data_IF_282207994675
#
_entry.id   IF_282207994675
#
_cell.length_a   1.000
_cell.length_b   1.000
_cell.length_c   1.000
_cell.angle_alpha   90.00
_cell.angle_beta   90.00
_cell.angle_gamma   90.00
#
_symmetry.space_group_name_H-M   'P 1'
#
loop_
_entity.id
_entity.type
_entity.pdbx_description
1 polymer ?
#
# COMPACT_ATOMS: atom_id res chain seq x y z
N UNK A 1 20.91 -22.87 -16.15
CA UNK A 1 20.39 -21.71 -15.02
C UNK A 1 20.40 -20.43 -14.72
N UNK A 2 21.07 -19.54 -15.79
CA UNK A 2 21.11 -18.27 -15.66
C UNK A 2 20.22 -17.79 -16.53
N UNK A 3 19.78 -18.51 -18.41
CA UNK A 3 19.00 -18.26 -18.95
C UNK A 3 17.94 -18.58 -18.97
N UNK A 4 17.60 -19.96 -18.29
CA UNK A 4 15.75 -19.93 -16.82
C UNK A 4 15.73 -18.61 -16.39
N UNK A 5 16.63 -18.34 -15.59
CA UNK A 5 16.28 -17.02 -14.81
C UNK A 5 16.41 -15.52 -15.58
N UNK A 6 16.85 -15.47 -16.46
CA UNK A 6 16.70 -14.30 -17.49
C UNK A 6 15.43 -14.22 -18.37
N UNK A 7 14.99 -15.50 -18.57
CA UNK A 7 13.77 -15.90 -18.98
C UNK A 7 12.38 -15.75 -18.30
N UNK A 8 12.38 -16.13 -17.07
CA UNK A 8 11.74 -16.32 -15.89
C UNK A 8 11.34 -14.22 -15.63
N UNK A 9 12.46 -13.57 -15.45
CA UNK A 9 12.34 -12.16 -15.37
C UNK A 9 11.81 -11.12 -16.50
N UNK A 10 12.10 -11.16 -17.59
CA UNK A 10 11.69 -10.87 -19.02
C UNK A 10 9.92 -11.24 -18.89
N UNK A 11 9.61 -12.17 -18.55
CA UNK A 11 8.28 -12.85 -18.31
C UNK A 11 7.33 -12.01 -17.39
N UNK A 12 7.63 -11.95 -16.43
CA UNK A 12 7.49 -11.16 -15.06
C UNK A 12 7.35 -9.59 -15.46
N UNK A 13 8.61 -9.05 -15.71
CA UNK A 13 8.56 -7.56 -16.41
C UNK A 13 7.18 -7.62 -17.30
N UNK A 14 7.49 -7.98 -18.43
CA UNK A 14 6.07 -7.99 -19.34
C UNK A 14 4.81 -8.24 -18.79
N UNK A 15 4.31 -9.17 -17.97
CA UNK A 15 3.25 -8.96 -16.90
C UNK A 15 3.07 -7.74 -16.21
N UNK A 16 4.00 -7.44 -15.44
CA UNK A 16 4.04 -6.26 -14.47
C UNK A 16 3.87 -4.55 -15.89
N UNK A 17 4.16 -4.71 -16.52
CA UNK A 17 4.15 -3.89 -17.75
C UNK A 17 2.60 -3.61 -18.02
N UNK A 18 2.25 -4.68 -18.37
CA UNK A 18 0.66 -5.09 -19.12
C UNK A 18 -0.30 -4.37 -17.81
N UNK A 19 0.34 -4.61 -16.71
CA UNK A 19 -0.83 -4.73 -15.26
C UNK A 19 -0.15 -2.74 -15.11
N UNK A 20 0.87 -2.14 -15.29
CA UNK A 20 1.03 -0.71 -15.00
C UNK A 20 0.11 -0.04 -16.04
N UNK A 21 0.08 -0.50 -17.57
CA UNK A 21 -0.52 0.20 -18.63
C UNK A 21 -2.15 0.42 -17.90
N UNK A 22 -2.34 -0.76 -17.48
CA UNK A 22 -4.26 -0.62 -17.08
C UNK A 22 -4.55 -0.16 -16.21
N UNK A 23 -3.42 0.07 -15.13
CA UNK A 23 -3.35 0.97 -13.66
C UNK A 23 -3.24 1.95 -13.91
N UNK A 24 -2.70 3.09 -15.34
CA UNK A 24 -2.11 3.89 -16.07
C UNK A 24 -3.37 4.65 -16.66
N UNK A 25 -4.17 3.72 -17.22
CA UNK A 25 -5.50 4.05 -18.13
C UNK A 25 -6.22 4.01 -17.01
N UNK A 26 -6.79 3.26 -15.82
CA UNK A 26 -7.48 3.27 -14.74
C UNK A 26 -7.02 4.90 -14.35
N UNK A 27 -6.00 5.37 -13.49
CA UNK A 27 -5.62 6.53 -12.81
C UNK A 27 -5.96 7.70 -13.78
N UNK A 28 -5.65 7.90 -15.31
CA UNK A 28 -5.57 8.88 -15.91
C UNK A 28 -7.24 9.01 -16.50
N UNK A 29 -7.78 7.80 -16.61
CA UNK A 29 -9.23 8.04 -17.04
C UNK A 29 -10.48 8.82 -16.15
N UNK A 30 -10.13 7.86 -14.87
CA UNK A 30 -11.30 8.25 -13.87
C UNK A 30 -10.85 9.94 -12.67
N UNK A 31 -11.40 10.58 -12.58
CA UNK A 31 -11.74 11.79 -11.55
C UNK A 31 -11.64 11.07 -10.52
N UNK A 32 -10.63 10.41 -9.69
CA UNK A 32 -11.07 9.81 -8.31
C UNK A 32 -10.99 10.40 -7.05
N UNK A 33 -10.81 11.86 -7.59
CA UNK A 33 -10.69 12.80 -6.42
C UNK A 33 -12.19 13.05 -6.13
N UNK A 34 -12.95 13.28 -6.56
CA UNK A 34 -14.94 13.42 -6.49
C UNK A 34 -15.75 12.27 -5.94
N UNK A 35 -14.63 10.98 -6.76
CA UNK A 35 -15.60 9.49 -6.26
C UNK A 35 -15.41 9.13 -5.41
N UNK A 36 -13.79 9.15 -4.35
CA UNK A 36 -13.43 8.49 -3.81
C UNK A 36 -13.56 9.09 -2.40
N UNK A 37 -13.61 8.05 -1.48
CA UNK A 37 -13.61 8.51 0.20
C UNK A 37 -12.03 8.61 0.36
N UNK A 38 -12.20 9.47 1.19
CA UNK A 38 -10.21 10.08 2.05
C UNK A 38 -9.96 8.61 2.06
N UNK A 39 -10.19 7.53 2.64
CA UNK A 39 -9.41 6.38 3.16
C UNK A 39 -9.23 5.93 1.63
N UNK A 40 -10.25 5.42 0.85
CA UNK A 40 -9.75 4.46 -0.55
C UNK A 40 -8.94 5.03 -1.11
N UNK A 41 -9.16 6.27 -1.33
CA UNK A 41 -8.03 7.30 -2.00
C UNK A 41 -6.96 7.06 -1.20
N UNK A 42 -6.57 7.44 -0.23
CA UNK A 42 -5.20 7.06 0.64
C UNK A 42 -4.75 5.22 0.31
N UNK A 43 -5.59 4.51 0.50
CA UNK A 43 -5.23 3.35 -0.53
C UNK A 43 -4.70 3.21 -1.27
N UNK A 44 -5.23 3.33 -2.55
CA UNK A 44 -4.91 3.92 -4.03
C UNK A 44 -3.48 4.82 -4.17
N UNK A 45 -3.30 5.43 -3.47
CA UNK A 45 -2.11 6.13 -3.49
C UNK A 45 -1.01 5.33 -2.73
N UNK A 46 -1.19 4.98 -1.58
CA UNK A 46 -0.64 4.26 -1.22
C UNK A 46 0.37 2.73 -1.09
N UNK A 47 -0.29 1.94 -2.81
CA UNK A 47 -0.27 0.87 -3.10
C UNK A 47 0.44 1.74 -4.44
N UNK A 48 -0.05 2.82 -5.13
CA UNK A 48 0.92 3.29 -6.45
C UNK A 48 2.54 3.64 -5.55
N UNK A 49 2.18 4.38 -4.66
CA UNK A 49 3.15 4.53 -3.95
C UNK A 49 4.80 3.39 -3.61
N UNK A 50 3.74 2.13 -3.21
CA UNK A 50 4.49 0.92 -2.88
C UNK A 50 5.26 0.53 -4.10
N UNK A 51 4.36 0.46 -4.96
CA UNK A 51 4.30 -0.44 -6.54
C UNK A 51 5.93 0.59 -7.12
N UNK A 52 5.70 2.26 -7.14
CA UNK A 52 6.91 3.03 -7.58
C UNK A 52 8.05 2.86 -7.09
N UNK A 53 8.45 2.64 -5.44
CA UNK A 53 9.22 2.39 -4.55
C UNK A 53 10.04 0.89 -4.82
N UNK A 54 9.07 0.12 -5.44
CA UNK A 54 9.09 -1.52 -5.44
C UNK A 54 10.13 -1.54 -7.06
N UNK A 55 9.54 -0.75 -7.80
CA UNK A 55 9.98 -1.09 -8.78
C UNK A 55 11.31 -0.51 -9.18
N UNK A 56 11.30 0.69 -8.26
CA UNK A 56 13.40 1.46 -8.48
C UNK A 56 13.88 0.77 -7.44
N UNK A 57 13.56 -0.49 -6.09
CA UNK A 57 14.40 -0.95 -5.20
C UNK A 57 15.00 -2.30 -6.35
N UNK A 58 14.20 -2.96 -7.05
CA UNK A 58 14.30 -3.52 -8.37
C UNK A 58 15.18 -2.97 -8.96
N UNK A 59 15.39 -1.63 -9.71
CA UNK A 59 16.14 -1.63 -11.18
C UNK A 59 17.65 -1.45 -10.12
N UNK A 60 17.57 -0.82 -9.00
CA UNK A 60 19.11 -0.60 -8.12
C UNK A 60 19.78 -2.29 -8.03
N UNK A 61 18.69 -3.28 -7.55
CA UNK A 61 19.38 -4.68 -7.67
C UNK A 61 20.18 -5.21 -9.24
N UNK A 62 19.05 -4.69 -10.24
CA UNK A 62 19.51 -4.96 -11.80
C UNK A 62 20.50 -3.95 -12.06
N UNK A 63 21.01 -3.15 -11.54
CA UNK A 63 22.46 -2.76 -11.72
C UNK A 63 23.39 -2.65 -10.53
N UNK A 64 23.22 -3.79 -9.86
CA UNK A 64 24.76 -4.37 -9.05
C UNK A 64 24.13 -3.96 -7.83
N UNK A 65 23.66 -2.73 -7.70
CA UNK A 65 23.51 -2.25 -6.78
C UNK A 65 22.94 -2.87 -5.33
N UNK A 66 23.37 -2.45 -4.21
CA UNK A 66 22.63 -3.03 -2.89
C UNK A 66 21.48 -1.57 -2.57
N UNK A 67 20.18 -1.81 -3.04
CA UNK A 67 19.61 -0.64 -2.33
C UNK A 67 19.25 -0.41 -0.92
N UNK A 68 19.33 -1.17 0.01
CA UNK A 68 19.63 -0.89 1.45
C UNK A 68 19.86 0.38 1.58
N UNK A 69 21.33 0.55 0.90
CA UNK A 69 22.38 1.46 0.91
C UNK A 69 21.30 2.68 0.12
N UNK A 70 20.74 3.02 -0.66
CA UNK A 70 20.27 3.67 -1.25
C UNK A 70 19.02 4.68 -0.58
N UNK A 71 18.63 5.64 -0.73
CA UNK A 71 17.71 6.61 -0.32
C UNK A 71 16.17 6.05 -0.57
N UNK A 72 16.32 4.93 -1.56
CA UNK A 72 14.56 4.11 -2.08
C UNK A 72 14.45 3.54 -0.65
N UNK A 73 15.14 2.93 -0.05
CA UNK A 73 15.10 1.76 1.40
C UNK A 73 14.12 2.92 2.21
N UNK A 74 14.58 4.26 2.57
CA UNK A 74 14.11 4.58 3.26
C UNK A 74 12.74 5.44 2.52
N UNK A 75 12.60 5.44 1.79
CA UNK A 75 11.20 5.37 1.12
C UNK A 75 9.87 4.44 1.44
N UNK A 76 10.43 2.93 1.11
CA UNK A 76 10.09 1.81 1.02
C UNK A 76 9.47 2.00 3.16
N UNK A 77 10.46 2.19 3.92
CA UNK A 77 9.84 2.17 4.99
C UNK A 77 9.04 3.51 5.44
N UNK A 78 9.03 4.57 5.20
CA UNK A 78 8.30 5.25 4.58
C UNK A 78 6.26 4.81 4.44
N UNK A 79 6.64 4.14 3.11
CA UNK A 79 5.36 3.73 2.56
C UNK A 79 4.92 2.44 3.45
N UNK A 80 5.41 2.11 4.18
CA UNK A 80 5.33 0.94 5.15
C UNK A 80 4.21 1.73 6.22
N UNK A 81 4.95 2.76 6.74
CA UNK A 81 4.21 3.39 7.77
C UNK A 81 2.69 3.50 7.38
N UNK A 82 2.77 4.95 6.20
CA UNK A 82 1.58 4.46 5.33
C UNK A 82 0.50 3.87 5.49
N UNK A 83 0.86 2.42 4.88
CA UNK A 83 -0.02 1.77 5.37
C UNK A 83 -0.62 0.87 6.55
N UNK A 84 0.72 1.14 7.77
CA UNK A 84 0.24 0.95 8.85
C UNK A 84 -0.53 1.52 9.29
N UNK A 85 -0.60 2.96 9.56
CA UNK A 85 -1.65 4.19 9.57
C UNK A 85 -3.13 3.68 8.93
N UNK A 86 -3.34 3.52 7.73
CA UNK A 86 -4.42 3.38 6.71
C UNK A 86 -4.77 1.79 7.79
N UNK A 87 -4.08 0.96 7.62
CA UNK A 87 -4.94 -0.50 8.59
C UNK A 87 -5.24 -0.20 9.91
N UNK A 88 -4.37 1.10 10.49
CA UNK A 88 -4.83 1.47 12.07
C UNK A 88 -6.33 2.07 12.13
N UNK A 89 -6.10 2.67 11.12
CA UNK A 89 -7.97 3.50 10.57
C UNK A 89 -8.90 2.30 10.46
N UNK A 90 -8.57 2.35 9.81
CA UNK A 90 -9.89 0.41 9.05
C UNK A 90 -10.08 -0.33 10.34
N UNK A 91 -9.60 -0.72 11.45
CA UNK A 91 -9.33 -1.92 12.13
C UNK A 91 -10.68 -0.79 13.20
N UNK A 92 -9.68 0.71 13.36
CA UNK A 92 -10.49 1.12 14.80
C UNK A 92 -11.90 1.33 14.34
N UNK A 93 -12.37 1.58 13.05
CA UNK A 93 -13.99 1.60 12.43
C UNK A 93 -14.69 0.24 12.46
N UNK A 94 -13.60 -1.00 12.63
CA UNK A 94 -14.49 -2.69 13.14
C UNK A 94 -14.60 -2.84 14.71
N UNK A 95 -13.92 -1.63 15.44
CA UNK A 95 -14.11 -2.44 16.95
C UNK A 95 -15.47 -2.07 17.42
N UNK A 96 -15.91 -2.46 18.11
CA UNK A 96 -17.17 -2.86 18.78
C UNK A 96 -17.06 -1.41 19.91
N UNK A 97 -18.19 -0.80 19.62
CA UNK A 97 -18.28 0.57 20.21
C UNK A 97 -19.56 0.03 21.44
N UNK A 98 -18.27 0.67 22.67
CA UNK A 98 -18.87 0.86 24.33
C UNK A 98 -20.49 1.11 24.26
N UNK A 99 -20.90 0.36 24.90
CA UNK A 99 -22.59 1.03 24.78
C UNK A 99 -22.46 1.73 26.18
N UNK A 100 -22.15 2.90 26.10
CA UNK A 100 -21.99 4.11 26.96
C UNK A 100 -23.15 3.80 27.91
N UNK A 101 -24.40 3.62 27.47
CA UNK A 101 -25.42 3.58 28.24
C UNK A 101 -25.42 2.26 29.11
N UNK A 102 -25.39 1.09 28.51
CA UNK A 102 -24.80 -0.64 29.07
C UNK A 102 -23.90 -0.29 30.24
N UNK A 103 -22.95 0.39 29.86
CA UNK A 103 -21.70 0.77 30.79
C UNK A 103 -22.16 1.38 32.35
N UNK A 104 -22.47 2.90 31.80
CA UNK A 104 -23.53 3.80 33.21
C UNK A 104 -24.73 3.01 33.67
N UNK A 105 -25.12 2.19 33.44
CA UNK A 105 -26.12 1.32 34.40
C UNK A 105 -25.44 0.48 35.08
N UNK A 106 -24.34 -0.31 34.34
CA UNK A 106 -23.52 -1.11 35.35
C UNK A 106 -22.99 -0.36 36.53
N UNK A 107 -22.24 0.90 36.48
CA UNK A 107 -21.58 1.77 37.19
C UNK A 107 -22.30 1.77 38.11
N UNK A 108 -23.92 2.33 37.94
CA UNK A 108 -25.09 2.65 39.07
C UNK A 108 -25.52 1.64 40.09
N UNK A 109 -25.67 0.80 39.42
CA UNK A 109 -25.64 -0.71 40.19
C UNK A 109 -24.86 -1.18 41.14
N UNK A 110 -23.70 -0.77 41.10
CA UNK A 110 -22.58 -1.20 41.97
C UNK A 110 -22.37 -0.37 42.93
N UNK A 111 -22.92 1.15 42.99
CA UNK A 111 -22.84 1.66 43.94
C UNK A 111 -24.29 1.97 44.81
#
# INVERSE_FOLDING_TARGET
>A
MLDSTLSTLETKLDQCRELLDQLVDCLLGCNFKDELTGLDYSKVFAAISFTLCSLHYVNQKLKGHNPANYPIFKELLRVKRYMEEIHGIMTREGRPKLNRSAARKIVRSLT
#
